data_IF_904645923275
#
_entry.id   IF_904645923275
#
_cell.length_a   1.000
_cell.length_b   1.000
_cell.length_c   1.000
_cell.angle_alpha   90.00
_cell.angle_beta   90.00
_cell.angle_gamma   90.00
#
_symmetry.space_group_name_H-M   'P 1'
#
loop_
_entity.id
_entity.type
_entity.pdbx_description
1 polymer ?
#
# COMPACT_ATOMS: atom_id res chain seq x y z
N UNK A 1 20.86 19.85 -7.69
CA UNK A 1 19.16 19.19 -7.69
C UNK A 1 19.38 18.30 -6.83
N UNK A 2 18.31 18.32 -5.87
CA UNK A 2 17.75 17.35 -5.13
C UNK A 2 17.03 16.02 -5.75
N UNK A 3 17.40 14.95 -6.15
CA UNK A 3 16.70 13.84 -6.79
C UNK A 3 15.89 12.98 -5.86
N UNK A 4 14.91 12.66 -6.02
CA UNK A 4 14.28 11.60 -5.42
C UNK A 4 13.74 10.53 -6.71
N UNK A 5 12.98 9.52 -6.35
CA UNK A 5 12.85 8.77 -7.39
C UNK A 5 11.82 7.67 -7.09
N UNK A 6 11.13 7.06 -7.86
CA UNK A 6 10.48 5.81 -7.67
C UNK A 6 11.06 4.51 -8.80
N UNK A 7 10.98 3.38 -8.05
CA UNK A 7 11.73 2.96 -8.85
C UNK A 7 10.88 1.15 -8.77
N UNK A 8 10.89 0.71 -10.18
CA UNK A 8 9.22 -0.62 -10.35
C UNK A 8 9.61 -0.85 -11.49
N UNK A 9 8.48 -2.23 -12.25
CA UNK A 9 8.68 -2.31 -13.33
C UNK A 9 6.58 -2.85 -13.86
N UNK A 10 5.95 -2.05 -14.97
CA UNK A 10 6.18 -1.14 -15.52
C UNK A 10 5.94 0.14 -14.52
N UNK A 11 6.15 1.37 -14.92
CA UNK A 11 5.85 2.58 -14.21
C UNK A 11 5.00 3.46 -15.05
N UNK A 12 4.45 3.36 -15.86
CA UNK A 12 3.65 3.93 -16.81
C UNK A 12 2.53 5.20 -16.55
N UNK A 13 1.90 5.26 -15.66
CA UNK A 13 1.16 6.47 -14.64
C UNK A 13 1.74 6.44 -13.09
N UNK A 14 2.71 6.75 -12.81
CA UNK A 14 3.06 6.86 -11.81
C UNK A 14 2.27 8.08 -10.49
N UNK A 15 1.23 7.70 -9.68
CA UNK A 15 1.20 8.69 -8.61
C UNK A 15 2.41 9.52 -8.14
N UNK A 16 2.80 8.41 -7.68
CA UNK A 16 4.08 9.15 -6.67
C UNK A 16 5.04 10.35 -7.42
N UNK A 17 5.41 10.05 -8.88
CA UNK A 17 6.04 10.54 -9.63
C UNK A 17 4.99 12.39 -10.03
N UNK A 18 3.32 12.77 -10.00
CA UNK A 18 2.65 13.45 -10.35
C UNK A 18 2.22 14.11 -8.48
N UNK A 19 2.25 12.86 -8.06
CA UNK A 19 2.32 14.32 -6.72
C UNK A 19 3.26 14.60 -6.07
N UNK A 20 4.57 14.13 -6.04
CA UNK A 20 5.96 14.74 -5.59
C UNK A 20 6.13 16.19 -6.56
N UNK A 21 6.15 16.09 -8.20
CA UNK A 21 6.46 17.45 -8.59
C UNK A 21 5.22 18.31 -8.41
N UNK A 22 4.16 18.10 -8.33
CA UNK A 22 2.96 18.99 -7.51
C UNK A 22 3.07 19.65 -6.00
N UNK A 23 3.64 18.95 -5.37
CA UNK A 23 4.32 19.35 -3.94
C UNK A 23 5.72 19.94 -3.74
N UNK A 24 6.79 19.71 -5.05
CA UNK A 24 7.86 20.64 -5.08
C UNK A 24 7.37 21.91 -5.80
N UNK A 25 6.40 22.15 -6.61
CA UNK A 25 6.03 23.58 -7.41
C UNK A 25 5.28 24.26 -5.58
N UNK A 26 4.56 23.54 -5.51
CA UNK A 26 3.83 24.35 -4.09
C UNK A 26 4.38 24.75 -3.61
N UNK A 27 5.49 24.01 -3.18
CA UNK A 27 6.56 24.30 -1.92
C UNK A 27 7.40 25.30 -1.98
N UNK A 28 7.78 25.70 -3.67
CA UNK A 28 8.59 26.61 -4.10
C UNK A 28 9.87 25.53 -4.10
N UNK A 29 10.15 24.78 -4.24
CA UNK A 29 11.46 23.52 -4.35
C UNK A 29 11.91 23.53 -5.85
N UNK A 30 12.42 24.67 -6.16
CA UNK A 30 13.16 24.60 -7.39
C UNK A 30 14.41 23.72 -8.25
N UNK A 31 15.07 23.26 -6.74
CA UNK A 31 16.46 22.78 -6.86
C UNK A 31 16.16 20.81 -6.65
N UNK A 32 14.62 20.63 -6.45
CA UNK A 32 14.10 19.53 -6.55
C UNK A 32 13.47 18.83 -7.92
N UNK A 33 13.47 17.44 -8.13
CA UNK A 33 12.91 16.83 -9.20
C UNK A 33 12.40 15.38 -8.60
N UNK A 34 11.74 14.62 -9.27
CA UNK A 34 11.06 13.20 -9.03
C UNK A 34 10.97 12.39 -10.16
N UNK A 35 11.44 11.43 -10.53
CA UNK A 35 12.15 10.53 -11.49
C UNK A 35 11.56 9.35 -11.57
N UNK A 36 10.90 8.96 -12.76
CA UNK A 36 10.95 7.46 -12.49
C UNK A 36 12.02 6.68 -12.80
N UNK A 37 12.50 5.51 -12.37
CA UNK A 37 13.59 4.76 -12.61
C UNK A 37 12.83 3.29 -13.20
N UNK A 38 12.71 3.24 -14.48
CA UNK A 38 12.00 2.05 -14.64
C UNK A 38 12.92 1.06 -15.50
N UNK A 39 12.66 -0.54 -14.43
CA UNK A 39 14.35 -0.96 -14.54
C UNK A 39 13.42 -2.27 -14.71
N UNK A 40 14.00 -3.38 -15.37
CA UNK A 40 13.32 -4.38 -15.64
C UNK A 40 13.52 -5.64 -14.84
N UNK A 41 14.71 -5.15 -14.01
CA UNK A 41 15.70 -6.49 -13.19
C UNK A 41 15.95 -5.48 -12.30
N UNK A 42 16.21 -5.89 -10.72
CA UNK A 42 16.21 -5.22 -9.48
C UNK A 42 17.82 -5.11 -9.88
N UNK A 43 18.40 -5.97 -10.23
CA UNK A 43 19.66 -5.92 -10.26
C UNK A 43 20.40 -4.98 -11.05
N UNK A 44 19.78 -3.89 -11.69
CA UNK A 44 19.98 -2.95 -12.05
C UNK A 44 19.80 -1.67 -10.56
N UNK A 45 19.57 -1.48 -9.84
CA UNK A 45 19.28 -0.75 -8.77
C UNK A 45 20.51 0.08 -8.35
N UNK A 46 21.65 -0.86 -8.21
CA UNK A 46 22.69 -0.57 -7.98
C UNK A 46 23.73 0.76 -8.68
N UNK A 47 23.10 0.44 -10.52
CA UNK A 47 23.49 1.67 -11.06
C UNK A 47 22.83 2.97 -11.08
N UNK A 48 21.64 2.84 -10.88
CA UNK A 48 21.06 3.88 -10.28
C UNK A 48 21.83 4.92 -9.39
N UNK A 49 22.27 4.30 -8.37
CA UNK A 49 22.97 4.87 -7.15
C UNK A 49 24.35 5.05 -7.74
N UNK A 50 24.98 5.05 -8.74
CA UNK A 50 26.15 5.36 -9.74
C UNK A 50 25.62 6.07 -10.24
N UNK A 51 24.83 6.33 -11.31
CA UNK A 51 24.08 7.34 -11.71
C UNK A 51 23.76 8.79 -11.13
N UNK A 52 23.35 8.47 -9.86
CA UNK A 52 22.40 9.77 -8.63
C UNK A 52 23.59 9.64 -7.48
N UNK A 53 25.05 9.59 -7.47
CA UNK A 53 25.46 10.00 -6.35
C UNK A 53 24.62 10.77 -4.81
N UNK A 54 23.76 11.54 -5.02
CA UNK A 54 23.29 12.50 -4.09
C UNK A 54 21.89 12.57 -4.42
N UNK A 55 21.17 11.29 -4.66
CA UNK A 55 19.84 10.87 -4.69
C UNK A 55 19.57 10.85 -2.98
N UNK A 56 18.22 11.70 -2.87
CA UNK A 56 17.83 11.80 -1.37
C UNK A 56 16.71 11.06 -0.77
N UNK A 57 16.69 10.35 -1.49
CA UNK A 57 15.08 9.05 -1.10
C UNK A 57 14.47 8.29 -2.57
N UNK A 58 14.06 7.42 -2.42
CA UNK A 58 13.94 6.60 -3.39
C UNK A 58 12.43 6.05 -2.67
N UNK A 59 11.33 5.80 -3.68
CA UNK A 59 10.19 4.70 -3.32
C UNK A 59 10.54 3.80 -4.43
N UNK A 60 9.99 2.29 -3.72
CA UNK A 60 10.22 0.63 -4.26
C UNK A 60 8.54 0.64 -4.69
N UNK A 61 8.52 0.45 -5.61
CA UNK A 61 6.90 -0.42 -6.06
C UNK A 61 6.98 -2.06 -6.53
N UNK A 62 6.22 -2.47 -7.21
CA UNK A 62 5.82 -3.50 -7.51
C UNK A 62 6.74 -3.43 -9.05
N UNK A 63 7.94 -4.60 -9.28
CA UNK A 63 7.77 -5.94 -8.12
C UNK A 63 8.48 -6.27 -7.25
N UNK A 64 9.49 -4.90 -6.76
CA UNK A 64 10.79 -4.59 -6.34
C UNK A 64 10.82 -4.59 -4.96
N UNK A 65 9.25 -4.85 -4.12
CA UNK A 65 9.54 -4.46 -2.89
C UNK A 65 9.87 -4.97 -1.86
N UNK A 66 9.83 -6.67 -2.39
CA UNK A 66 10.79 -7.70 -0.90
C UNK A 66 12.14 -7.53 -1.55
N UNK A 67 12.35 -7.75 -3.21
CA UNK A 67 13.46 -7.83 -3.58
C UNK A 67 15.04 -6.93 -3.49
N UNK A 68 14.32 -5.48 -3.49
CA UNK A 68 15.34 -4.56 -2.86
C UNK A 68 15.81 -5.11 -1.62
N UNK A 69 15.41 -5.43 -0.50
CA UNK A 69 15.68 -5.66 0.87
C UNK A 69 16.66 -6.07 1.08
N UNK A 70 17.27 -7.00 -0.38
CA UNK A 70 18.50 -7.23 -0.40
C UNK A 70 19.89 -6.48 -0.84
N UNK A 71 19.58 -5.40 -0.99
CA UNK A 71 20.54 -4.08 -1.34
C UNK A 71 20.93 -3.15 -0.06
N UNK A 72 19.96 -3.12 1.37
CA UNK A 72 19.79 -2.42 2.08
C UNK A 72 20.87 -2.36 2.91
N UNK A 73 21.90 -1.53 3.34
CA UNK A 73 22.39 -1.83 4.67
C UNK A 73 21.64 -1.91 6.17
N UNK A 74 20.15 -1.09 5.85
CA UNK A 74 19.59 -1.12 7.70
C UNK A 74 18.14 -1.70 6.97
N UNK A 75 16.92 -1.38 7.80
CA UNK A 75 15.90 -2.08 7.48
C UNK A 75 15.16 -1.81 9.59
N UNK A 76 13.98 -0.65 9.04
CA UNK A 76 13.50 -0.52 9.97
C UNK A 76 12.66 -1.67 10.72
N UNK A 77 12.52 -1.92 11.63
CA UNK A 77 11.95 -2.75 12.17
C UNK A 77 11.13 -3.13 12.32
N UNK A 78 9.70 -2.50 12.33
CA UNK A 78 8.16 -2.69 11.56
C UNK A 78 8.54 -2.93 9.96
N UNK A 79 8.98 -2.63 9.83
CA UNK A 79 9.29 -2.56 8.02
C UNK A 79 9.69 -4.12 7.91
N UNK A 80 10.54 -4.53 8.96
CA UNK A 80 11.20 -5.25 8.95
C UNK A 80 9.96 -6.85 9.09
N UNK A 81 9.60 -6.77 10.23
CA UNK A 81 8.41 -7.73 10.54
C UNK A 81 7.30 -8.13 8.90
N UNK A 82 6.94 -6.52 8.28
CA UNK A 82 5.92 -6.46 7.14
C UNK A 82 6.91 -7.21 5.89
N UNK A 83 8.17 -7.65 5.89
CA UNK A 83 8.89 -7.71 4.87
C UNK A 83 8.89 -7.45 3.59
N UNK A 84 8.44 -6.39 2.89
CA UNK A 84 8.43 -4.90 2.17
C UNK A 84 9.02 -3.81 2.75
N UNK A 85 9.46 -3.64 1.47
CA UNK A 85 9.92 -1.66 1.21
C UNK A 85 9.68 -1.45 0.44
N UNK A 86 8.93 -0.55 1.00
CA UNK A 86 8.93 1.02 -0.39
C UNK A 86 9.34 2.06 -0.46
N UNK A 87 9.99 2.13 0.75
CA UNK A 87 10.61 3.45 0.75
C UNK A 87 12.10 3.47 1.30
N UNK A 88 13.28 3.77 0.44
CA UNK A 88 14.33 4.16 0.72
C UNK A 88 14.72 5.44 1.43
N UNK A 89 15.57 5.36 1.78
CA UNK A 89 16.49 7.07 2.48
C UNK A 89 17.60 6.30 2.49
N UNK A 90 18.75 7.25 1.62
CA UNK A 90 20.30 7.37 1.66
C UNK A 90 20.57 8.46 3.07
N UNK A 91 21.76 7.49 3.39
CA UNK A 91 22.55 8.58 3.85
C UNK A 91 23.81 8.20 4.16
N UNK A 92 24.87 8.82 4.72
CA UNK A 92 26.44 8.73 4.44
C UNK A 92 27.11 8.47 6.24
N UNK A 93 27.66 7.34 6.30
CA UNK A 93 28.36 7.17 7.31
C UNK A 93 29.65 7.05 7.04
N UNK A 94 30.85 7.75 7.77
CA UNK A 94 31.65 7.65 7.27
C UNK A 94 31.92 7.80 6.04
N UNK A 95 31.50 8.85 5.04
CA UNK A 95 32.00 9.11 3.84
C UNK A 95 31.24 8.20 2.50
N UNK A 96 30.49 6.90 2.99
CA UNK A 96 30.08 5.63 2.41
C UNK A 96 28.47 6.09 2.76
N UNK A 97 28.17 5.84 1.16
CA UNK A 97 26.66 5.71 1.18
C UNK A 97 25.97 4.66 1.60
N UNK A 98 25.50 4.74 2.65
CA UNK A 98 24.18 3.23 2.79
C UNK A 98 22.81 3.63 2.94
N UNK A 99 22.39 2.69 2.99
CA UNK A 99 20.60 2.43 2.10
C UNK A 99 19.73 1.98 3.55
N UNK A 100 18.63 3.35 4.19
CA UNK A 100 18.05 2.57 4.86
C UNK A 100 16.32 2.06 4.48
N UNK A 101 15.74 1.21 4.61
CA UNK A 101 14.49 0.83 4.16
C UNK A 101 13.38 0.82 5.01
N UNK A 102 12.42 1.65 4.66
CA UNK A 102 11.03 1.22 5.30
C UNK A 102 9.57 1.14 4.89
N UNK A 103 8.72 0.79 5.26
CA UNK A 103 7.27 0.44 4.39
C UNK A 103 6.12 1.48 5.04
N UNK A 104 6.38 2.42 4.70
CA UNK A 104 5.26 3.91 4.44
C UNK A 104 3.56 3.50 4.01
N UNK A 105 3.28 2.50 3.24
CA UNK A 105 1.69 1.49 3.30
C UNK A 105 1.58 1.53 4.30
N UNK A 106 2.38 0.71 5.45
CA UNK A 106 1.65 0.79 7.00
C UNK A 106 1.13 2.20 7.63
N UNK A 107 2.48 3.03 7.11
CA UNK A 107 1.73 4.17 7.74
C UNK A 107 -0.09 4.80 7.15
N UNK A 108 0.27 5.43 5.42
CA UNK A 108 -0.91 5.15 5.12
C UNK A 108 -1.93 4.43 5.39
N UNK A 109 -2.04 2.85 5.62
CA UNK A 109 -2.86 2.29 5.91
C UNK A 109 -3.64 2.92 7.42
N UNK A 110 -2.68 2.58 8.30
CA UNK A 110 -3.17 2.99 9.55
C UNK A 110 -3.78 4.25 9.84
N UNK A 111 -3.38 5.27 8.63
CA UNK A 111 -3.93 6.33 9.41
C UNK A 111 -5.04 6.50 8.77
N UNK A 112 -5.68 6.21 7.67
CA UNK A 112 -6.51 6.17 6.78
C UNK A 112 -8.15 5.53 7.57
N UNK A 113 -7.35 4.48 8.19
CA UNK A 113 -8.37 3.23 8.39
C UNK A 113 -8.85 3.11 9.82
N UNK A 114 -8.01 3.81 11.00
CA UNK A 114 -7.89 3.88 12.69
C UNK A 114 -9.22 4.77 12.31
N UNK A 115 -9.93 5.87 12.04
CA UNK A 115 -10.85 6.87 12.10
C UNK A 115 -12.42 6.02 12.10
N UNK A 116 -12.41 5.21 11.14
CA UNK A 116 -13.45 4.66 11.01
C UNK A 116 -13.75 3.06 11.65
N UNK A 117 -12.70 3.21 12.64
CA UNK A 117 -13.01 1.78 13.18
C UNK A 117 -13.61 2.41 14.98
N UNK A 118 -14.58 1.26 15.61
CA UNK A 118 -14.97 1.56 16.74
C UNK A 118 -15.01 0.05 17.32
N UNK A 119 -15.83 -0.15 18.77
CA UNK A 119 -15.44 -1.67 19.39
C UNK A 119 -16.08 -2.67 18.78
N UNK A 120 -17.10 -2.39 17.85
CA UNK A 120 -17.37 -3.61 17.00
C UNK A 120 -16.42 -4.74 16.00
N UNK A 121 -15.42 -3.69 15.56
CA UNK A 121 -14.73 -3.98 14.50
C UNK A 121 -13.34 -4.89 15.16
N UNK A 122 -13.72 -5.68 15.18
CA UNK A 122 -12.77 -7.28 16.51
C UNK A 122 -12.09 -8.15 15.02
N UNK A 123 -12.99 -8.11 14.13
CA UNK A 123 -12.21 -8.80 12.63
C UNK A 123 -12.89 -8.56 11.10
N UNK A 124 -11.73 -8.77 10.73
CA UNK A 124 -11.56 -8.50 8.99
C UNK A 124 -11.35 -9.27 8.18
N UNK A 125 -11.86 -9.31 6.76
CA UNK A 125 -11.68 -10.34 5.87
C UNK A 125 -11.04 -9.37 4.57
N UNK A 126 -9.59 -9.51 4.13
CA UNK A 126 -9.12 -8.82 3.16
C UNK A 126 -8.89 -9.60 1.91
N UNK A 127 -9.49 -9.21 1.31
CA UNK A 127 -9.69 -9.85 -0.47
C UNK A 127 -8.70 -9.98 -1.19
N UNK A 128 -8.07 -10.50 -1.52
CA UNK A 128 -6.89 -10.72 -1.88
C UNK A 128 -5.18 -10.99 -0.80
N UNK A 129 -4.02 -11.45 -1.73
CA UNK A 129 -3.09 -12.41 -0.81
C UNK A 129 -2.18 -11.28 -1.45
N UNK A 130 -1.61 -10.51 -2.30
CA UNK A 130 -0.44 -9.59 -3.12
C UNK A 130 0.09 -9.08 -2.28
N UNK A 131 1.12 -8.36 -2.55
CA UNK A 131 2.05 -7.32 -1.90
C UNK A 131 1.93 -7.00 -0.80
N UNK A 132 0.56 -5.80 -1.20
CA UNK A 132 -0.04 -5.22 -0.57
C UNK A 132 -0.76 -5.16 0.99
N UNK A 133 -1.24 -6.65 0.78
CA UNK A 133 -1.94 -7.72 2.08
C UNK A 133 -1.25 -7.46 3.07
N UNK A 134 0.08 -7.81 2.76
CA UNK A 134 1.36 -7.76 3.97
C UNK A 134 1.10 -6.71 4.94
N UNK A 135 1.05 -5.24 4.85
CA UNK A 135 0.59 -4.39 5.16
C UNK A 135 -0.23 -3.73 6.08
N UNK A 136 -1.29 -4.59 5.54
CA UNK A 136 -2.76 -5.00 6.23
C UNK A 136 -2.88 -5.61 6.72
N UNK A 137 -2.52 -7.22 6.71
CA UNK A 137 -2.19 -8.08 7.71
C UNK A 137 -1.42 -7.56 8.92
N UNK A 138 -0.42 -6.77 8.69
CA UNK A 138 0.36 -6.48 9.83
C UNK A 138 -0.07 -5.30 10.99
N UNK A 139 -1.07 -4.48 9.83
CA UNK A 139 -1.61 -3.39 10.89
C UNK A 139 -2.89 -3.47 11.57
N UNK A 140 -3.48 -4.66 10.80
CA UNK A 140 -4.70 -5.40 11.81
C UNK A 140 -4.16 -5.91 12.88
N UNK A 141 -3.10 -6.96 12.81
CA UNK A 141 -2.44 -7.78 14.09
C UNK A 141 -1.86 -6.64 15.16
N UNK A 142 -1.73 -5.16 14.58
CA UNK A 142 -1.05 -4.16 15.54
C UNK A 142 -2.04 -3.63 16.18
N UNK A 143 -3.51 -3.46 15.37
CA UNK A 143 -4.79 -2.89 16.13
C UNK A 143 -5.62 -3.94 16.67
N UNK A 144 -5.16 -5.19 17.19
CA UNK A 144 -5.78 -6.30 17.92
C UNK A 144 -6.93 -6.41 17.00
N UNK A 145 -6.78 -6.58 15.79
CA UNK A 145 -8.09 -6.92 14.93
C UNK A 145 -8.03 -8.43 13.86
N UNK A 146 -8.48 -9.14 14.49
CA UNK A 146 -8.05 -10.56 13.69
C UNK A 146 -8.47 -10.64 12.28
N UNK A 147 -7.86 -11.34 11.75
CA UNK A 147 -8.13 -11.74 9.97
C UNK A 147 -8.19 -12.84 9.20
N UNK A 148 -9.26 -12.96 8.38
CA UNK A 148 -9.27 -14.12 7.24
C UNK A 148 -8.88 -13.54 5.92
N UNK A 149 -7.69 -13.88 5.09
CA UNK A 149 -7.41 -13.42 3.59
C UNK A 149 -8.20 -14.53 2.75
N UNK A 150 -8.82 -13.76 1.57
CA UNK A 150 -9.51 -14.81 0.57
C UNK A 150 -8.90 -14.51 -0.64
N UNK A 151 -8.54 -15.67 -1.04
CA UNK A 151 -7.77 -15.65 -2.72
C UNK A 151 -8.34 -16.68 -3.72
N UNK A 152 -8.00 -16.53 -4.58
CA UNK A 152 -8.58 -17.10 -5.85
C UNK A 152 -7.42 -18.43 -6.17
N UNK A 153 -6.69 -18.29 -5.72
CA UNK A 153 -5.60 -19.60 -5.09
C UNK A 153 -6.00 -20.37 -4.10
N UNK A 154 -5.54 -21.46 -4.05
CA UNK A 154 -5.75 -22.73 -2.88
C UNK A 154 -5.03 -22.12 -1.91
N UNK A 155 -5.46 -21.99 -0.88
CA UNK A 155 -5.09 -21.49 0.27
C UNK A 155 -3.52 -21.99 0.59
N UNK A 156 -2.63 -21.38 1.03
CA UNK A 156 -1.48 -21.34 1.44
C UNK A 156 -0.61 -21.82 3.03
N UNK A 157 -1.81 -20.66 3.74
CA UNK A 157 -1.57 -20.08 5.06
C UNK A 157 -3.11 -20.69 6.27
N UNK A 158 -2.36 -20.91 7.51
CA UNK A 158 -4.20 -21.23 8.19
C UNK A 158 -5.06 -20.02 8.12
N UNK A 159 -4.75 -18.70 7.76
CA UNK A 159 -5.54 -17.58 7.84
C UNK A 159 -6.07 -17.28 6.60
N UNK A 160 -6.21 -18.38 5.81
CA UNK A 160 -6.07 -17.92 4.19
C UNK A 160 -7.41 -19.31 3.51
N UNK A 161 -8.11 -18.29 2.85
CA UNK A 161 -9.87 -19.14 2.73
C UNK A 161 -9.67 -19.00 0.96
N UNK A 162 -10.37 -19.40 0.02
CA UNK A 162 -11.27 -19.42 -1.28
C UNK A 162 -12.28 -18.63 -1.01
N UNK A 163 -12.71 -18.07 -1.87
CA UNK A 163 -13.77 -16.91 -1.94
C UNK A 163 -15.07 -17.59 -1.83
N UNK A 164 -15.36 -19.00 -2.63
CA UNK A 164 -16.64 -19.58 -2.66
C UNK A 164 -16.30 -19.84 -0.84
N UNK A 165 -15.68 -20.21 0.12
CA UNK A 165 -16.03 -20.15 1.07
C UNK A 165 -16.29 -19.27 2.29
N UNK A 166 -16.68 -17.88 1.62
CA UNK A 166 -17.39 -16.94 2.24
C UNK A 166 -18.63 -17.03 2.09
N UNK A 167 -19.35 -16.74 3.75
CA UNK A 167 -20.82 -17.18 4.05
C UNK A 167 -21.19 -16.27 4.20
N UNK A 168 -22.25 -16.13 5.31
CA UNK A 168 -23.38 -15.11 5.91
C UNK A 168 -22.74 -14.82 7.10
N UNK A 169 -22.38 -16.30 7.91
CA UNK A 169 -21.87 -15.84 9.36
C UNK A 169 -19.91 -15.35 9.08
N UNK A 170 -19.75 -15.49 7.94
CA UNK A 170 -18.44 -14.82 7.84
C UNK A 170 -18.64 -13.03 7.89
N UNK A 171 -19.22 -12.79 7.12
CA UNK A 171 -20.08 -11.58 6.56
C UNK A 171 -20.24 -10.90 8.31
N UNK A 172 -21.09 -11.71 9.05
CA UNK A 172 -21.88 -11.40 10.32
C UNK A 172 -20.70 -10.98 11.28
N UNK A 173 -19.46 -11.77 11.12
CA UNK A 173 -18.26 -11.81 11.72
C UNK A 173 -17.14 -10.66 11.09
N UNK A 174 -17.27 -10.71 10.69
CA UNK A 174 -16.01 -9.60 9.75
C UNK A 174 -16.73 -8.29 9.64
N UNK A 175 -16.41 -7.36 10.41
CA UNK A 175 -17.54 -6.30 9.73
C UNK A 175 -16.41 -5.04 9.12
N UNK A 176 -14.96 -5.56 8.98
CA UNK A 176 -14.33 -5.19 8.35
C UNK A 176 -14.05 -5.84 6.99
N UNK A 177 -14.03 -5.54 5.95
CA UNK A 177 -14.03 -6.08 4.65
C UNK A 177 -12.92 -4.94 3.66
N UNK A 178 -11.90 -5.36 3.50
CA UNK A 178 -10.61 -5.19 2.68
C UNK A 178 -10.66 -5.22 1.51
N UNK A 179 -10.77 -4.69 0.28
CA UNK A 179 -10.21 -4.92 -1.16
C UNK A 179 -8.77 -4.32 -1.12
N UNK A 180 -8.12 -5.56 -1.38
CA UNK A 180 -6.99 -5.87 -1.50
C UNK A 180 -6.06 -6.02 -3.47
N UNK A 181 -7.06 -6.30 -4.06
CA UNK A 181 -7.10 -6.67 -5.18
C UNK A 181 -6.79 -5.59 -5.97
N UNK A 182 -6.82 -5.68 -7.38
CA UNK A 182 -6.61 -4.80 -8.54
C UNK A 182 -8.51 -5.09 -9.26
N UNK A 183 -9.18 -5.72 -8.83
CA UNK A 183 -10.51 -5.18 -9.58
C UNK A 183 -11.45 -3.85 -8.34
N UNK A 184 -11.89 -3.87 -10.04
CA UNK A 184 -12.80 -2.27 -9.66
C UNK A 184 -11.81 -0.94 -10.20
N UNK A 185 -10.48 -1.35 -10.30
CA UNK A 185 -9.29 0.13 -11.24
C UNK A 185 -9.60 0.05 -12.71
N UNK A 186 -9.35 1.40 -13.11
CA UNK A 186 -9.93 2.03 -14.34
C UNK A 186 -8.57 0.85 -15.19
N UNK A 187 -8.90 0.51 -16.51
CA UNK A 187 -10.17 1.04 -16.84
C UNK A 187 -11.34 -0.41 -16.64
N UNK A 188 -11.01 -1.32 -15.97
CA UNK A 188 -12.05 -2.33 -15.81
C UNK A 188 -12.87 -2.24 -14.46
N UNK A 189 -13.24 -0.71 -14.61
CA UNK A 189 -14.25 0.15 -13.15
C UNK A 189 -15.75 -1.01 -12.70
N UNK A 190 -16.18 -1.96 -13.67
CA UNK A 190 -17.64 -2.54 -13.50
C UNK A 190 -16.90 -4.23 -12.71
N UNK A 191 -15.86 -4.37 -12.78
CA UNK A 191 -15.56 -5.35 -12.08
C UNK A 191 -15.57 -5.31 -10.04
N UNK A 192 -15.79 -6.39 -9.47
CA UNK A 192 -15.38 -5.99 -8.15
C UNK A 192 -14.91 -7.68 -7.23
N UNK A 193 -14.53 -7.76 -6.57
CA UNK A 193 -14.39 -8.95 -5.53
C UNK A 193 -15.62 -9.82 -5.22
N UNK A 194 -15.79 -10.99 -6.01
CA UNK A 194 -17.41 -12.05 -5.48
C UNK A 194 -17.49 -11.74 -3.81
N UNK A 195 -18.00 -11.22 -3.24
CA UNK A 195 -18.43 -11.98 -2.20
C UNK A 195 -20.34 -11.52 -2.02
N UNK A 196 -20.79 -12.04 -0.50
CA UNK A 196 -22.13 -12.39 -0.70
C UNK A 196 -22.71 -10.85 0.00
N UNK A 197 -22.55 -9.88 -0.85
CA UNK A 197 -22.99 -8.52 -0.63
C UNK A 197 -24.34 -8.41 0.07
N UNK A 198 -25.02 -8.90 0.10
CA UNK A 198 -26.72 -8.80 0.52
C UNK A 198 -26.68 -9.10 2.28
N UNK A 199 -25.44 -9.50 2.66
CA UNK A 199 -25.39 -9.52 4.02
C UNK A 199 -24.90 -8.47 4.58
N UNK A 200 -24.04 -7.43 3.98
CA UNK A 200 -23.65 -6.39 4.59
C UNK A 200 -24.70 -5.24 5.07
N UNK A 201 -24.46 -4.53 6.74
CA UNK A 201 -24.82 -4.34 6.97
C UNK A 201 -24.49 -2.44 7.48
N UNK A 202 -25.49 -1.44 8.56
CA UNK A 202 -24.51 -0.05 8.28
C UNK A 202 -23.10 -0.13 9.36
N UNK A 203 -22.83 -1.21 10.08
CA UNK A 203 -22.01 -1.72 11.19
C UNK A 203 -20.57 -1.92 10.23
N UNK A 204 -20.85 -2.30 8.74
CA UNK A 204 -19.90 -2.82 8.18
C UNK A 204 -18.91 -1.62 7.64
N UNK A 205 -17.76 -1.78 7.34
CA UNK A 205 -16.67 -0.63 6.95
C UNK A 205 -15.99 -1.28 5.65
N UNK A 206 -15.70 -0.68 4.84
CA UNK A 206 -15.38 -1.37 3.19
C UNK A 206 -14.50 -0.39 2.28
N UNK A 207 -12.65 -0.92 2.72
CA UNK A 207 -11.98 -0.23 2.69
C UNK A 207 -11.56 -0.78 1.21
N UNK A 208 -11.16 -0.03 0.21
CA UNK A 208 -10.89 -0.28 -1.44
C UNK A 208 -9.49 0.16 -1.46
N UNK A 209 -7.94 -0.65 -1.85
CA UNK A 209 -7.43 0.04 -1.94
C UNK A 209 -7.03 0.81 -3.35
N UNK A 210 -8.28 0.57 -4.19
CA UNK A 210 -8.40 0.89 -5.47
C UNK A 210 -8.65 2.56 -5.19
N UNK A 211 -8.10 3.15 -5.96
CA UNK A 211 -8.30 4.93 -5.81
C UNK A 211 -8.86 5.31 -7.27
N UNK A 212 -9.13 4.92 -8.51
CA UNK A 212 -9.39 5.45 -9.45
C UNK A 212 -10.00 4.19 -9.65
N UNK A 213 -11.55 4.61 -10.16
CA UNK A 213 -12.06 5.51 -9.71
C UNK A 213 -12.33 5.54 -8.24
N UNK A 214 -13.01 7.60 -8.15
CA UNK A 214 -12.99 7.65 -7.01
C UNK A 214 -13.64 6.61 -6.09
N UNK A 215 -15.22 6.14 -6.13
CA UNK A 215 -16.50 5.43 -6.21
C UNK A 215 -16.10 3.97 -6.91
N UNK A 216 -15.56 2.87 -6.36
CA UNK A 216 -15.70 1.71 -7.02
C UNK A 216 -16.91 0.91 -7.18
N UNK A 217 -17.03 0.06 -7.85
CA UNK A 217 -18.22 -0.75 -7.39
C UNK A 217 -18.17 -1.56 -6.44
N UNK A 218 -16.90 -1.98 -5.90
CA UNK A 218 -17.27 -2.98 -4.33
C UNK A 218 -17.79 -1.30 -3.42
N UNK A 219 -17.06 -0.48 -3.33
CA UNK A 219 -17.56 0.81 -2.82
C UNK A 219 -19.10 1.18 -2.72
N UNK A 220 -19.96 1.11 -4.19
CA UNK A 220 -21.06 1.38 -3.97
C UNK A 220 -21.82 0.28 -3.30
N UNK A 221 -21.70 -1.10 -3.72
CA UNK A 221 -22.53 -2.38 -3.22
C UNK A 221 -22.38 -1.82 -1.73
N UNK A 222 -21.39 -1.41 -0.73
CA UNK A 222 -21.15 -1.15 0.47
C UNK A 222 -22.26 0.02 0.54
N UNK A 223 -22.25 1.15 -0.03
CA UNK A 223 -23.10 2.64 0.25
C UNK A 223 -24.73 2.07 -0.12
N UNK A 224 -24.95 1.42 -1.16
CA UNK A 224 -26.55 0.45 -0.92
C UNK A 224 -26.58 -0.11 0.07
N UNK A 225 -26.27 -0.60 1.14
CA UNK A 225 -26.27 -1.67 2.52
C UNK A 225 -26.10 -0.43 3.60
N UNK A 226 -25.80 0.70 3.29
CA UNK A 226 -25.43 2.01 3.83
C UNK A 226 -23.97 1.40 4.90
N UNK A 227 -23.55 0.59 4.54
CA UNK A 227 -22.02 0.64 5.08
C UNK A 227 -21.35 1.79 4.88
N UNK A 228 -20.30 1.90 5.73
CA UNK A 228 -19.36 3.19 5.52
C UNK A 228 -17.92 2.81 4.69
N UNK A 229 -17.91 3.38 3.99
CA UNK A 229 -16.79 2.76 2.33
C UNK A 229 -15.49 4.02 2.81
N UNK A 230 -14.09 3.84 2.41
CA UNK A 230 -12.85 4.59 1.99
C UNK A 230 -12.56 4.14 0.69
N UNK A 231 -11.91 4.82 -0.11
CA UNK A 231 -11.27 4.38 -1.43
C UNK A 231 -9.66 4.57 -0.71
N UNK A 232 -8.81 4.02 -1.32
CA UNK A 232 -7.40 4.12 -1.05
C UNK A 232 -6.70 5.58 -1.42
N UNK A 233 -7.10 6.46 -2.01
CA UNK A 233 -6.33 7.68 -2.30
C UNK A 233 -5.93 8.64 -0.69
N UNK A 234 -6.62 8.39 0.27
CA UNK A 234 -6.00 8.63 1.36
C UNK A 234 -4.83 8.16 1.84
N UNK A 235 -4.89 6.56 1.95
CA UNK A 235 -3.44 5.56 2.07
C UNK A 235 -2.35 6.46 1.49
N UNK A 236 -3.12 6.37 0.22
CA UNK A 236 -1.60 7.04 -1.75
C UNK A 236 -0.99 8.13 -0.91
N UNK A 237 -1.88 9.07 -0.37
CA UNK A 237 -1.49 10.46 0.21
C UNK A 237 -0.72 10.33 1.38
N UNK A 238 -1.27 9.27 2.40
CA UNK A 238 -0.36 9.51 3.48
C UNK A 238 0.77 8.66 3.31
N UNK A 239 0.99 7.47 2.41
CA UNK A 239 2.33 6.83 2.61
C UNK A 239 3.22 7.67 1.71
N UNK A 240 2.70 8.47 0.76
CA UNK A 240 3.83 9.36 0.09
C UNK A 240 4.43 11.04 1.19
N UNK A 241 3.21 11.49 1.74
CA UNK A 241 3.70 12.12 3.12
C UNK A 241 4.81 11.91 3.74
N UNK A 242 4.45 10.54 4.40
CA UNK A 242 5.69 9.25 5.67
C UNK A 242 6.54 9.50 4.82
N UNK A 243 6.89 9.10 3.24
CA UNK A 243 7.82 8.87 3.15
C UNK A 243 8.70 10.27 2.65
N UNK A 244 8.21 11.55 2.32
CA UNK A 244 8.57 12.68 2.52
C UNK A 244 9.22 13.08 3.90
N UNK A 245 8.52 12.72 5.10
CA UNK A 245 9.32 12.87 6.16
C UNK A 245 10.29 12.11 6.87
N UNK A 246 10.08 11.33 6.19
CA UNK A 246 11.43 10.00 6.22
C UNK A 246 12.53 10.48 6.11
N UNK A 247 12.58 11.24 4.81
CA UNK A 247 13.65 11.07 3.72
C UNK A 247 14.29 12.77 4.26
N UNK A 248 13.33 13.32 5.04
CA UNK A 248 13.73 14.93 5.37
C UNK A 248 14.25 14.92 6.61
N UNK A 249 14.15 14.43 7.85
CA UNK A 249 14.52 13.49 9.68
C UNK A 249 16.22 13.28 9.02
#
# INVERSE_FOLDING_TARGET
>A
MNTYGLIGYPLGHSFSKKFFTEKFEKEGLTDYQYLNFEIESIELFPSILEKYPDIKGLNCTIPYKQLVMQFLDEIDEETQQVGAVNTIKPFRTAGRLKLKGFNTDIIGFERSLKPMLNTKHKSALILGTGGASKAIKHILTKLGIDYLSASIENPLYEKEIRYEQINQKMMEERLVIINATPLGTFPKVDNCPSIPYQYLTPDHVLFDLVYNPEVTLFMQKGIDKGAQVKSGLEMLHGQAEAAWEIWNK
#
